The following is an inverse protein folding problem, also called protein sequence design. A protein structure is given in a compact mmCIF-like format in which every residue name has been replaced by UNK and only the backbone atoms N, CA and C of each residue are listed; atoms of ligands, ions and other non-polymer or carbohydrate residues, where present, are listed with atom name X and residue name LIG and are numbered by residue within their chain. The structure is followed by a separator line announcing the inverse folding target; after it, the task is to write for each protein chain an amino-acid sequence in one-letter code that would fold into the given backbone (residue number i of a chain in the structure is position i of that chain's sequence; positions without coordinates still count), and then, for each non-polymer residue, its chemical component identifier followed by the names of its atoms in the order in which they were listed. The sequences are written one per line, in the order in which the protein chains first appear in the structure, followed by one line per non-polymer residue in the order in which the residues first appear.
data_IF_465902920025
#
_entry.id   IF_465902920025
#
_cell.length_a   1.000
_cell.length_b   1.000
_cell.length_c   1.000
_cell.angle_alpha   90.00
_cell.angle_beta   90.00
_cell.angle_gamma   90.00
#
_symmetry.space_group_name_H-M   'P 1'
#
loop_
_entity.id
_entity.type
_entity.pdbx_description
1 polymer ?
#
# COMPACT_ATOMS: atom_id res chain seq x y z
N UNK A 1 -4.59 8.66 -3.70
CA UNK A 1 -3.21 9.01 -3.39
C UNK A 1 -3.11 10.47 -3.51
N UNK A 2 -3.28 11.33 -4.22
CA UNK A 2 -3.27 12.76 -3.88
C UNK A 2 -3.75 13.59 -2.91
N UNK A 3 -5.00 13.43 -2.06
CA UNK A 3 -5.45 13.71 -0.97
C UNK A 3 -4.48 13.62 0.01
N UNK A 4 -3.78 12.11 0.52
CA UNK A 4 -3.19 11.65 1.38
C UNK A 4 -1.85 12.53 1.44
N UNK A 5 -1.04 12.79 0.14
CA UNK A 5 -0.07 13.83 -0.31
C UNK A 5 -0.17 15.03 0.38
N UNK A 6 -1.48 15.82 -0.24
CA UNK A 6 -1.66 17.41 0.18
C UNK A 6 -1.75 17.11 1.05
N UNK A 7 -2.39 16.62 2.25
CA UNK A 7 -2.62 16.81 3.69
C UNK A 7 -1.14 16.75 4.43
N UNK A 8 -0.40 15.58 4.23
CA UNK A 8 1.43 15.70 4.67
C UNK A 8 2.06 16.64 3.88
N UNK A 9 2.02 17.08 2.72
CA UNK A 9 2.74 18.26 1.96
C UNK A 9 2.32 19.80 2.94
N UNK A 10 0.71 19.59 3.26
CA UNK A 10 0.39 21.18 4.08
C UNK A 10 0.93 21.27 5.27
N UNK A 11 1.41 20.15 6.07
CA UNK A 11 2.17 20.06 7.66
C UNK A 11 3.52 19.86 6.97
N UNK A 12 4.49 20.15 6.15
CA UNK A 12 5.84 19.72 5.94
C UNK A 12 6.09 18.78 5.93
N UNK A 13 5.12 17.53 5.73
CA UNK A 13 5.62 15.84 6.27
C UNK A 13 6.09 15.83 4.53
N UNK A 14 6.96 14.59 4.78
CA UNK A 14 7.90 14.01 3.77
C UNK A 14 6.61 13.07 2.90
N UNK A 15 7.16 13.68 1.31
CA UNK A 15 5.83 12.28 0.16
C UNK A 15 6.64 11.95 -0.28
N UNK A 16 6.96 10.60 -0.72
CA UNK A 16 7.37 9.78 -1.53
C UNK A 16 6.66 9.25 -2.46
N UNK A 17 6.86 8.77 -4.12
CA UNK A 17 5.69 8.73 -4.90
C UNK A 17 6.76 7.98 -5.55
N UNK A 18 6.05 6.61 -6.22
CA UNK A 18 6.59 5.65 -6.51
C UNK A 18 5.81 5.72 -8.41
N UNK A 19 6.39 6.24 -9.09
CA UNK A 19 5.70 5.96 -10.34
C UNK A 19 6.17 4.87 -11.55
N UNK A 20 5.60 4.94 -12.39
CA UNK A 20 5.79 3.88 -13.66
C UNK A 20 5.41 4.28 -14.79
N UNK A 21 6.74 4.10 -15.77
CA UNK A 21 7.06 5.10 -16.98
C UNK A 21 5.48 4.31 -17.63
N UNK A 22 4.96 5.09 -18.93
CA UNK A 22 3.78 4.51 -19.39
C UNK A 22 4.06 4.95 -20.79
N UNK A 23 3.25 4.69 -21.39
CA UNK A 23 2.88 4.74 -23.05
C UNK A 23 2.07 6.84 -23.11
N UNK A 24 1.43 6.29 -22.26
CA UNK A 24 0.81 7.80 -22.44
C UNK A 24 1.50 8.59 -21.06
N UNK A 25 1.24 9.84 -21.20
CA UNK A 25 1.63 10.61 -20.36
C UNK A 25 1.22 10.64 -18.86
N UNK A 26 1.85 10.44 -17.98
CA UNK A 26 1.59 10.68 -16.42
C UNK A 26 1.83 11.60 -15.67
N UNK A 27 1.43 13.03 -15.58
CA UNK A 27 2.28 13.84 -14.93
C UNK A 27 1.98 13.18 -12.74
N UNK A 28 3.25 13.14 -12.28
CA UNK A 28 3.61 13.05 -10.77
C UNK A 28 2.34 13.82 -9.90
N UNK A 29 1.92 12.93 -9.05
CA UNK A 29 1.09 14.31 -8.00
C UNK A 29 2.06 14.92 -7.49
N UNK A 30 1.87 16.33 -7.82
CA UNK A 30 2.42 17.53 -7.57
C UNK A 30 3.07 18.09 -6.06
N UNK A 31 2.03 17.32 -5.15
CA UNK A 31 2.49 17.43 -3.67
C UNK A 31 3.57 16.17 -3.39
N UNK A 32 4.25 15.52 -3.80
CA UNK A 32 5.50 14.66 -3.25
C UNK A 32 6.68 15.75 -3.48
N UNK A 33 7.06 14.97 -2.62
CA UNK A 33 8.62 15.93 -1.63
C UNK A 33 9.96 14.82 -2.84
N UNK A 34 9.69 13.75 -2.93
CA UNK A 34 10.40 13.21 -3.60
C UNK A 34 9.56 11.96 -5.00
N UNK A 35 9.97 11.67 -6.11
CA UNK A 35 9.71 10.82 -6.77
C UNK A 35 10.35 9.41 -7.64
N UNK A 36 10.26 8.57 -7.38
CA UNK A 36 10.71 7.90 -8.25
C UNK A 36 10.11 6.78 -9.22
N UNK A 37 10.98 6.41 -10.59
CA UNK A 37 10.07 6.41 -11.59
C UNK A 37 10.73 4.97 -12.21
N UNK A 38 9.84 4.08 -12.53
CA UNK A 38 10.48 2.29 -12.63
C UNK A 38 9.72 2.21 -14.03
N UNK A 39 10.62 1.14 -14.90
CA UNK A 39 10.30 0.81 -16.17
C UNK A 39 9.61 -0.05 -15.77
N UNK A 40 9.60 -1.15 -14.83
CA UNK A 40 8.89 -2.28 -14.37
C UNK A 40 8.32 -2.57 -13.52
N UNK A 41 6.44 -2.78 -13.37
CA UNK A 41 5.92 -2.98 -12.41
C UNK A 41 5.81 -3.51 -11.03
N UNK A 42 6.59 -4.99 -11.69
CA UNK A 42 7.22 -6.32 -10.56
C UNK A 42 8.22 -5.04 -9.31
N UNK A 43 9.32 -4.09 -10.03
CA UNK A 43 9.79 -3.42 -9.28
C UNK A 43 9.80 -2.23 -8.64
N UNK A 44 8.72 -1.85 -8.93
CA UNK A 44 7.63 -0.39 -8.45
C UNK A 44 6.82 -1.34 -7.16
N UNK A 45 6.21 -2.27 -7.53
CA UNK A 45 5.38 -2.88 -6.10
C UNK A 45 6.34 -3.40 -5.05
N UNK A 46 7.53 -4.33 -5.26
CA UNK A 46 8.27 -4.88 -4.17
C UNK A 46 8.62 -3.51 -3.62
N UNK A 47 9.16 -2.67 -4.24
CA UNK A 47 9.53 -0.83 -3.47
C UNK A 47 8.56 -0.53 -2.73
N UNK A 48 7.44 -0.21 -3.41
CA UNK A 48 6.09 -0.09 -2.61
C UNK A 48 5.91 -0.68 -0.83
N UNK A 49 6.26 -2.30 -1.25
CA UNK A 49 5.94 -3.05 0.03
C UNK A 49 7.17 -2.99 0.57
N UNK A 50 8.07 -2.73 0.27
CA UNK A 50 8.91 -3.09 1.32
C UNK A 50 9.41 -1.79 2.51
N UNK A 51 8.97 -0.57 1.71
CA UNK A 51 8.67 1.14 2.64
C UNK A 51 8.04 0.66 3.29
N UNK A 52 6.74 0.13 3.37
CA UNK A 52 5.29 0.60 4.05
C UNK A 52 5.59 -0.10 5.60
N UNK A 53 5.03 0.44 6.64
CA UNK A 53 4.75 -0.11 8.02
C UNK A 53 2.93 -0.24 8.15
N UNK A 54 2.34 0.58 6.93
CA UNK A 54 0.76 0.37 7.67
C UNK A 54 0.99 0.09 5.91
N UNK A 55 -0.89 -0.28 5.59
CA UNK A 55 -0.93 -0.53 4.10
C UNK A 55 -2.60 -0.21 4.23
N UNK A 56 -2.77 0.69 3.18
CA UNK A 56 -4.26 1.51 3.29
C UNK A 56 -4.47 1.67 1.54
N UNK A 57 -5.47 0.90 1.49
CA UNK A 57 -6.34 0.42 0.39
C UNK A 57 -7.70 1.64 0.21
N UNK A 58 -7.57 2.44 -0.71
CA UNK A 58 -9.23 3.14 -0.90
C UNK A 58 -9.43 2.16 -2.41
N UNK A 59 -11.09 2.56 -2.57
CA UNK A 59 -11.44 2.32 -3.66
C UNK A 59 -11.03 2.46 -5.07
N UNK A 60 -10.79 1.52 -5.86
CA UNK A 60 -9.83 1.32 -7.50
C UNK A 60 -10.28 0.37 -7.84
N UNK A 61 -9.36 0.39 -9.39
CA UNK A 61 -9.61 -0.72 -10.12
C UNK A 61 -8.94 -1.86 -10.04
N UNK A 62 -8.07 -2.45 -11.41
CA UNK A 62 -7.27 -3.37 -11.26
C UNK A 62 -6.31 -3.45 -10.52
N UNK A 63 -5.33 -2.35 -10.86
CA UNK A 63 -4.32 -1.95 -10.60
C UNK A 63 -4.35 -1.74 -8.75
N UNK A 64 -5.35 -1.60 -8.80
CA UNK A 64 -5.57 -1.76 -6.75
C UNK A 64 -5.58 -2.84 -6.01
N UNK A 65 -6.67 -3.72 -7.03
CA UNK A 65 -6.99 -5.34 -6.95
C UNK A 65 -5.63 -5.99 -7.01
N UNK A 66 -4.75 -5.87 -7.82
CA UNK A 66 -3.21 -6.76 -8.40
C UNK A 66 -2.17 -6.30 -6.86
N UNK A 67 -1.91 -4.71 -6.42
CA UNK A 67 -1.58 -4.61 -5.36
C UNK A 67 -2.01 -5.36 -4.27
N UNK A 68 -3.12 -5.08 -3.64
CA UNK A 68 -3.90 -5.81 -2.67
C UNK A 68 -3.92 -6.92 -2.59
N UNK A 69 -4.22 -7.66 -3.39
CA UNK A 69 -4.04 -9.34 -3.45
C UNK A 69 -2.40 -9.83 -3.45
N UNK A 70 -1.45 -9.20 -3.86
CA UNK A 70 0.38 -9.24 -3.99
C UNK A 70 0.21 -9.26 -2.05
N UNK A 71 -0.24 -8.35 -0.97
CA UNK A 71 0.33 -7.56 -0.46
C UNK A 71 -0.75 -8.77 0.70
N UNK A 72 -1.95 -9.39 0.18
CA UNK A 72 -2.30 -10.41 1.09
C UNK A 72 -1.64 -11.72 0.89
N UNK A 73 -1.60 -12.22 -0.39
CA UNK A 73 -0.79 -13.19 -0.16
C UNK A 73 0.65 -13.23 0.38
N UNK A 74 1.25 -12.19 0.37
CA UNK A 74 2.77 -12.29 1.09
C UNK A 74 2.83 -12.23 2.41
N UNK A 75 1.71 -11.64 3.00
CA UNK A 75 1.20 -12.12 4.49
C UNK A 75 0.67 -13.25 4.48
N UNK A 76 -0.70 -13.22 4.50
CA UNK A 76 -0.85 -14.99 4.22
C UNK A 76 0.44 -16.07 4.18
N UNK A 77 1.45 -16.16 3.21
CA UNK A 77 2.37 -16.99 3.16
C UNK A 77 3.65 -17.03 3.65
N UNK A 78 3.77 -15.60 4.68
CA UNK A 78 4.55 -15.42 5.72
C UNK A 78 6.19 -14.79 5.01
N UNK A 79 6.20 -13.94 4.06
CA UNK A 79 6.85 -13.64 3.21
C UNK A 79 7.34 -12.45 3.05
N UNK A 80 5.90 -11.49 4.28
CA UNK A 80 5.83 -10.39 4.14
C UNK A 80 5.53 -10.34 5.84
N UNK A 81 6.38 -9.36 6.83
CA UNK A 81 6.11 -9.26 8.40
C UNK A 81 4.30 -8.62 8.50
N UNK A 82 3.29 -9.37 8.81
CA UNK A 82 2.16 -8.77 9.39
C UNK A 82 2.16 -7.32 9.75
N UNK A 83 1.50 -6.55 8.67
CA UNK A 83 1.59 -5.44 8.93
C UNK A 83 0.18 -4.95 8.53
N UNK A 84 -0.49 -4.04 9.61
CA UNK A 84 -1.75 -3.38 9.28
C UNK A 84 -1.99 -3.72 7.93
N UNK A 85 -3.69 -3.28 7.69
CA UNK A 85 -4.10 -3.63 6.39
C UNK A 85 -5.30 -2.90 6.87
N UNK A 86 -5.62 -1.85 5.89
CA UNK A 86 -6.76 -1.12 6.00
C UNK A 86 -7.37 -1.20 4.20
N UNK A 87 -9.01 -1.19 4.14
CA UNK A 87 -9.55 -1.31 3.24
C UNK A 87 -10.47 0.24 3.18
N UNK A 88 -10.18 0.86 3.12
CA UNK A 88 -11.26 1.94 2.96
C UNK A 88 -12.62 2.49 2.29
N UNK A 89 -13.80 2.49 2.99
CA UNK A 89 -15.14 2.77 2.04
C UNK A 89 -15.60 1.29 1.97
N UNK A 90 -16.40 1.16 3.44
CA UNK A 90 -17.16 -0.05 3.14
C UNK A 90 -17.89 -0.91 1.89
N UNK A 91 -18.55 0.71 1.45
CA UNK A 91 -19.91 0.08 0.66
C UNK A 91 -18.99 -0.14 -0.63
N UNK A 92 -17.79 -0.29 -1.19
CA UNK A 92 -16.62 -0.65 -2.19
C UNK A 92 -16.27 -1.92 -1.58
N UNK A 93 -15.48 -1.83 -0.75
CA UNK A 93 -15.21 -3.49 0.12
C UNK A 93 -15.82 -4.79 0.31
N UNK A 94 -17.21 -4.29 0.99
CA UNK A 94 -18.12 -5.36 1.34
C UNK A 94 -18.28 -6.56 0.42
N UNK A 95 -18.50 -6.43 -0.94
CA UNK A 95 -18.03 -7.36 -1.87
C UNK A 95 -17.07 -8.36 -1.83
N UNK A 96 -15.83 -7.57 -1.97
CA UNK A 96 -14.70 -8.20 -1.97
C UNK A 96 -14.13 -8.98 -0.22
N UNK A 97 -14.89 -8.50 0.77
CA UNK A 97 -15.15 -9.13 1.65
C UNK A 97 -15.42 -10.38 1.97
N UNK A 98 -17.16 -10.54 0.76
CA UNK A 98 -17.71 -11.32 0.87
C UNK A 98 -17.35 -12.34 -0.08
N UNK A 99 -16.23 -12.29 -0.95
CA UNK A 99 -15.85 -13.26 -1.81
C UNK A 99 -14.33 -13.84 -0.81
N UNK A 100 -13.47 -13.20 0.36
CA UNK A 100 -12.61 -13.68 1.08
C UNK A 100 -13.29 -14.59 2.06
N UNK A 101 -14.49 -14.12 2.68
CA UNK A 101 -15.01 -14.93 3.65
C UNK A 101 -16.02 -16.19 2.69
N UNK A 102 -16.23 -16.30 1.34
CA UNK A 102 -16.46 -17.43 0.69
C UNK A 102 -15.04 -18.28 0.44
N UNK A 103 -13.96 -17.80 -0.10
CA UNK A 103 -12.60 -18.87 -0.17
C UNK A 103 -12.55 -19.65 1.48
N UNK A 104 -12.90 -18.66 2.63
CA UNK A 104 -12.50 -19.88 3.73
C UNK A 104 -13.70 -20.75 4.07
N UNK A 105 -14.80 -20.17 3.32
CA UNK A 105 -16.32 -21.16 3.59
C UNK A 105 -15.46 -22.50 2.88
N UNK A 106 -15.30 -22.30 1.35
CA UNK A 106 -14.55 -23.47 0.80
C UNK A 106 -13.13 -24.09 1.15
N UNK A 107 -12.33 -23.62 2.00
CA UNK A 107 -11.44 -24.17 2.77
C UNK A 107 -10.20 -23.61 1.62
N UNK A 108 -10.52 -22.92 0.70
CA UNK A 108 -8.99 -22.22 -0.45
C UNK A 108 -7.92 -21.47 0.96
N UNK A 109 -8.80 -21.02 1.60
CA UNK A 109 -7.62 -19.96 2.51
C UNK A 109 -8.33 -20.15 4.26
N UNK A 110 -7.17 -20.34 5.12
CA UNK A 110 -7.54 -20.34 6.46
C UNK A 110 -8.45 -19.33 6.84
N UNK A 111 -9.35 -19.60 8.11
CA UNK A 111 -10.28 -19.23 8.68
C UNK A 111 -9.51 -17.33 9.39
N UNK A 112 -7.83 -18.11 9.84
CA UNK A 112 -7.16 -16.78 10.30
C UNK A 112 -7.14 -15.73 9.26
N UNK A 113 -7.15 -15.76 8.05
CA UNK A 113 -6.90 -15.23 6.88
C UNK A 113 -7.67 -14.17 6.27
N UNK A 114 -9.02 -14.59 7.12
CA UNK A 114 -9.96 -13.74 6.70
C UNK A 114 -9.69 -12.19 7.79
N UNK A 115 -8.55 -12.31 8.71
CA UNK A 115 -8.48 -11.45 9.51
C UNK A 115 -6.68 -10.46 9.27
N UNK A 116 -6.44 -10.35 8.15
CA UNK A 116 -5.30 -10.12 8.03
C UNK A 116 -5.78 -8.63 7.14
N UNK A 117 -6.78 -8.44 7.24
CA UNK A 117 -7.18 -6.62 6.90
C UNK A 117 -8.36 -6.32 7.52
N UNK A 118 -8.68 -5.36 7.41
CA UNK A 118 -9.73 -4.23 8.47
C UNK A 118 -10.64 -3.21 7.06
N UNK A 119 -12.15 -3.44 7.35
CA UNK A 119 -12.68 -2.83 6.32
C UNK A 119 -13.36 -1.66 6.97
N UNK A 120 -12.68 -0.71 6.99
CA UNK A 120 -13.52 0.23 7.74
C UNK A 120 -13.80 1.70 7.09
N UNK A 121 -14.39 2.59 7.52
CA UNK A 121 -14.79 4.17 7.29
C UNK A 121 -14.06 4.92 8.73
N UNK A 122 -13.49 4.16 9.20
CA UNK A 122 -12.47 5.00 10.80
C UNK A 122 -11.13 5.78 10.13
N UNK A 123 -11.21 6.40 9.71
CA UNK A 123 -9.56 6.53 9.30
C UNK A 123 -8.80 7.04 10.53
N UNK A 124 -9.35 6.87 11.94
CA UNK A 124 -8.86 7.23 13.15
C UNK A 124 -8.32 5.94 13.78
N UNK A 125 -8.72 4.54 12.87
CA UNK A 125 -8.09 3.30 13.24
C UNK A 125 -6.50 3.39 12.61
N UNK A 126 -6.42 3.91 11.23
CA UNK A 126 -4.93 4.21 10.22
C UNK A 126 -4.28 4.74 11.04
N UNK A 127 -4.97 5.99 11.50
CA UNK A 127 -4.02 6.96 12.55
C UNK A 127 -3.32 5.91 14.16
N UNK A 128 -4.20 5.70 14.31
CA UNK A 128 -3.95 4.50 15.87
C UNK A 128 -2.97 3.45 15.28
N UNK A 129 -2.63 2.85 13.95
CA UNK A 129 -2.04 1.91 13.72
C UNK A 129 -0.46 2.37 13.49
N UNK A 130 -0.83 3.55 12.83
CA UNK A 130 0.79 4.02 12.22
C UNK A 130 0.97 4.57 13.72
N UNK A 131 0.60 5.24 14.63
CA UNK A 131 1.50 5.69 15.86
C UNK A 131 1.73 4.73 16.58
N UNK A 132 1.11 3.61 16.71
CA UNK A 132 1.87 2.77 17.55
C UNK A 132 2.83 2.00 17.04
N UNK A 133 2.90 1.65 15.62
CA UNK A 133 4.33 1.25 14.95
C UNK A 133 5.29 2.66 15.06
N UNK A 134 5.05 3.56 15.57
CA UNK A 134 5.98 4.48 15.57
C UNK A 134 6.87 4.82 14.45
N UNK A 135 7.69 5.96 14.72
CA UNK A 135 8.54 6.24 13.40
C UNK A 135 9.81 5.81 13.13
N UNK A 136 10.06 4.50 12.41
CA UNK A 136 10.89 3.90 11.82
C UNK A 136 11.58 4.81 11.20
N UNK A 137 13.01 4.46 12.20
CA UNK A 137 14.38 5.36 11.69
C UNK A 137 14.98 4.58 10.36
N UNK A 138 13.77 5.60 9.51
CA UNK A 138 14.58 5.13 7.85
C UNK A 138 15.81 5.35 7.35
N UNK A 139 16.85 4.48 7.49
CA UNK A 139 18.21 4.98 7.72
C UNK A 139 18.53 5.66 6.22
N UNK A 140 19.26 6.75 6.54
CA UNK A 140 19.25 7.72 5.15
C UNK A 140 19.81 7.04 3.46
N UNK A 141 20.20 5.75 3.62
CA UNK A 141 20.49 4.32 2.32
C UNK A 141 19.49 4.13 2.27
N UNK A 142 18.23 3.79 2.79
CA UNK A 142 17.18 2.74 2.65
C UNK A 142 16.81 3.41 0.94
N UNK A 143 16.77 4.82 0.85
CA UNK A 143 16.36 5.64 -0.81
C UNK A 143 17.87 5.26 -1.78
N UNK A 144 18.73 5.63 -1.22
CA UNK A 144 20.05 5.57 -2.06
C UNK A 144 19.73 4.22 -3.31
N UNK A 145 19.10 2.97 -2.34
CA UNK A 145 19.19 1.51 -3.44
C UNK A 145 18.00 1.61 -4.37
N UNK A 146 16.50 2.77 -4.25
CA UNK A 146 15.81 3.08 -5.18
C UNK A 146 16.21 3.86 -5.77
N UNK A 147 17.63 5.16 -5.52
CA UNK A 147 18.10 5.86 -6.74
C UNK A 147 18.65 5.01 -7.43
N UNK A 148 19.38 4.21 -7.70
CA UNK A 148 20.04 3.13 -8.35
C UNK A 148 19.29 2.25 -8.93
N UNK A 149 18.24 1.95 -8.37
CA UNK A 149 17.31 1.12 -9.44
C UNK A 149 16.04 1.92 -10.33
N UNK A 150 16.29 2.98 -10.43
CA UNK A 150 15.93 4.35 -11.21
C UNK A 150 16.59 4.55 -12.07
N UNK A 151 17.85 4.08 -12.36
CA UNK A 151 19.06 4.68 -12.94
C UNK A 151 19.31 3.64 -14.28
N UNK A 152 18.54 2.93 -14.06
CA UNK A 152 19.00 1.50 -15.00
C UNK A 152 17.83 1.13 -15.84
#
# INVERSE_FOLDING_TARGET
MEAASHGAYEIGGRTVGFNITLAHEQFPNPYLTECFTFEYFFARKVSLAMAAKVFVFFPGGFGTMDELSEILCLTQEGKMPKMPIFLIGKDYWETFDQVIQKMATLKLINESDEKIFEVTDNLQNVVDAANKIGHPKISENFYDGFRQASEV
#
